data_IF_196780609669
#
_entry.id   IF_196780609669
#
_cell.length_a   1.000
_cell.length_b   1.000
_cell.length_c   1.000
_cell.angle_alpha   90.00
_cell.angle_beta   90.00
_cell.angle_gamma   90.00
#
_symmetry.space_group_name_H-M   'P 1'
#
loop_
_entity.id
_entity.type
_entity.pdbx_description
1 polymer ?
#
# COMPACT_ATOMS: atom_id res chain seq x y z
N UNK A 1 22.05 4.46 2.13
CA UNK A 1 20.61 3.40 2.71
C UNK A 1 21.10 4.52 3.77
N UNK A 2 19.39 4.99 4.66
CA UNK A 2 19.70 5.41 5.60
C UNK A 2 18.44 4.90 6.61
N UNK A 3 18.53 4.81 8.03
CA UNK A 3 17.81 3.97 8.77
C UNK A 3 16.68 5.55 9.85
N UNK A 4 16.06 4.83 9.25
CA UNK A 4 14.44 5.31 10.23
C UNK A 4 14.84 5.95 11.77
N UNK A 5 14.58 6.90 12.28
CA UNK A 5 14.85 6.74 13.71
C UNK A 5 13.06 7.46 14.53
N UNK A 6 12.78 6.77 15.10
CA UNK A 6 11.81 7.66 16.33
C UNK A 6 12.65 7.42 17.93
N UNK A 7 11.72 8.51 17.89
CA UNK A 7 12.09 9.30 19.57
C UNK A 7 11.09 8.27 20.92
N UNK A 8 11.59 8.41 21.78
CA UNK A 8 11.23 7.48 23.20
C UNK A 8 9.56 7.57 22.96
N UNK A 9 9.09 9.02 22.85
CA UNK A 9 7.66 9.39 22.24
C UNK A 9 7.31 9.05 21.20
N UNK A 10 7.86 8.02 20.46
CA UNK A 10 7.38 8.10 19.41
C UNK A 10 7.22 9.13 18.37
N UNK A 11 7.97 9.99 18.23
CA UNK A 11 7.67 11.14 17.17
C UNK A 11 8.89 10.87 15.76
N UNK A 12 8.59 10.57 14.87
CA UNK A 12 9.63 10.97 13.88
C UNK A 12 10.87 12.02 14.03
N UNK A 13 12.24 11.22 13.90
CA UNK A 13 13.39 11.86 14.04
C UNK A 13 14.17 11.90 12.53
N UNK A 14 14.94 12.52 12.60
CA UNK A 14 15.95 12.57 11.41
C UNK A 14 16.48 10.71 10.73
N UNK A 15 16.32 10.68 10.01
CA UNK A 15 17.14 9.35 9.49
C UNK A 15 18.79 9.09 10.13
N UNK A 16 19.25 8.07 10.31
CA UNK A 16 20.75 8.16 10.80
C UNK A 16 21.44 7.15 9.61
N UNK A 17 22.64 7.67 9.67
CA UNK A 17 23.53 6.25 9.04
C UNK A 17 23.33 4.67 9.70
N UNK A 18 23.69 3.67 8.78
CA UNK A 18 23.35 2.57 9.93
C UNK A 18 24.51 1.98 10.96
N UNK A 19 25.56 2.53 10.73
CA UNK A 19 26.63 2.38 11.88
C UNK A 19 26.36 3.26 13.10
N UNK A 20 26.01 4.41 13.20
CA UNK A 20 25.51 5.07 13.86
C UNK A 20 24.12 4.46 14.91
N UNK A 21 23.77 3.71 13.68
CA UNK A 21 22.06 2.74 14.52
C UNK A 21 23.03 1.65 15.63
N UNK A 22 23.40 0.99 14.78
CA UNK A 22 24.10 -0.09 15.15
C UNK A 22 25.11 0.31 16.61
N UNK A 23 25.68 1.43 16.95
CA UNK A 23 26.44 1.65 17.73
C UNK A 23 25.18 2.00 18.98
N UNK A 24 24.08 2.24 18.66
CA UNK A 24 22.98 3.25 19.44
C UNK A 24 22.35 1.92 19.82
N UNK A 25 22.36 0.79 19.11
CA UNK A 25 21.75 -0.29 20.05
C UNK A 25 22.97 -1.04 20.26
N UNK A 26 24.25 -1.32 20.52
CA UNK A 26 24.86 -2.04 21.12
C UNK A 26 25.33 -1.23 22.37
N UNK A 27 24.98 -0.23 22.16
CA UNK A 27 25.26 0.85 24.13
C UNK A 27 24.21 0.95 24.39
N UNK A 28 23.00 0.11 23.91
CA UNK A 28 21.60 0.25 25.25
C UNK A 28 20.69 1.56 24.69
N UNK A 29 20.81 2.38 23.66
CA UNK A 29 20.69 3.87 23.98
C UNK A 29 19.46 3.79 22.62
N UNK A 30 19.14 2.57 21.81
CA UNK A 30 17.95 2.22 21.05
C UNK A 30 18.07 0.94 20.81
N UNK A 31 16.27 0.66 20.80
CA UNK A 31 16.17 -0.84 20.36
C UNK A 31 15.47 -0.68 19.23
N UNK A 32 15.72 -2.14 18.53
CA UNK A 32 15.26 -2.56 17.05
C UNK A 32 14.13 -2.31 16.99
N UNK A 33 13.25 -1.65 15.59
CA UNK A 33 12.26 -2.17 15.54
C UNK A 33 11.71 -2.54 13.89
N UNK A 34 10.34 -2.59 13.86
CA UNK A 34 10.08 -2.91 12.26
C UNK A 34 8.84 -2.46 12.34
N UNK A 35 8.19 -1.29 11.01
CA UNK A 35 7.23 -1.18 10.43
C UNK A 35 6.03 -1.70 10.45
N UNK A 36 5.30 -1.35 10.03
CA UNK A 36 4.06 -2.56 9.24
C UNK A 36 4.84 -2.57 7.58
N UNK A 37 5.35 -1.55 7.11
CA UNK A 37 5.51 -1.42 5.99
C UNK A 37 7.07 -2.65 5.78
N UNK A 38 7.36 -3.20 6.90
CA UNK A 38 8.40 -4.07 6.49
C UNK A 38 9.77 -3.35 6.93
N UNK A 39 9.78 -1.88 6.71
CA UNK A 39 11.34 -1.13 7.07
C UNK A 39 11.65 -0.91 8.70
N UNK A 40 12.54 -1.59 9.01
CA UNK A 40 13.70 -1.33 10.15
C UNK A 40 13.77 -0.29 10.49
N UNK A 41 13.45 0.28 11.55
CA UNK A 41 13.94 1.18 12.10
C UNK A 41 14.28 1.24 13.86
N UNK A 42 14.93 2.38 14.42
CA UNK A 42 15.87 2.49 15.88
C UNK A 42 14.67 3.24 16.49
N UNK A 43 14.21 2.75 18.14
CA UNK A 43 13.46 3.72 18.52
C UNK A 43 14.35 4.16 19.77
N UNK A 44 14.48 5.19 19.72
CA UNK A 44 15.23 5.71 21.10
C UNK A 44 14.99 5.41 22.74
N UNK A 45 15.92 4.95 23.29
CA UNK A 45 15.25 4.75 24.64
C UNK A 45 15.71 5.84 25.57
N UNK A 46 16.62 6.78 24.99
CA UNK A 46 17.27 8.01 25.87
C UNK A 46 16.32 8.95 24.67
N UNK A 47 16.57 10.48 25.73
CA UNK A 47 16.26 11.49 24.72
C UNK A 47 17.00 11.96 24.30
N UNK A 48 16.63 12.87 22.34
CA UNK A 48 17.06 12.92 21.37
C UNK A 48 18.23 14.31 21.86
N UNK A 49 19.53 14.12 21.36
CA UNK A 49 20.38 15.32 21.75
C UNK A 49 19.81 16.61 20.51
N UNK A 50 19.19 16.03 19.76
CA UNK A 50 18.47 17.35 18.96
C UNK A 50 17.47 16.92 18.28
N UNK A 51 16.62 17.44 17.88
CA UNK A 51 15.29 17.75 17.10
C UNK A 51 15.37 18.62 15.89
N UNK A 52 15.95 18.73 15.56
CA UNK A 52 16.41 19.79 14.04
C UNK A 52 15.91 18.54 12.91
N UNK A 53 15.15 19.03 12.04
CA UNK A 53 14.79 18.40 10.79
C UNK A 53 15.11 19.15 9.63
N UNK A 54 15.26 18.43 8.45
CA UNK A 54 15.19 18.86 7.24
C UNK A 54 14.20 18.60 6.75
N UNK A 55 14.05 19.13 5.58
CA UNK A 55 12.97 18.65 4.82
C UNK A 55 12.69 17.47 4.13
N UNK A 56 11.71 16.79 4.51
CA UNK A 56 11.28 15.79 4.00
C UNK A 56 10.14 15.45 2.86
N UNK A 57 9.83 14.65 1.46
CA UNK A 57 9.02 14.87 0.94
C UNK A 57 8.20 13.28 0.38
N UNK A 58 7.00 13.35 0.33
CA UNK A 58 6.68 11.76 0.15
C UNK A 58 5.53 12.84 -1.58
N UNK A 59 6.30 11.56 -2.89
CA UNK A 59 6.04 11.67 -4.02
C UNK A 59 4.98 10.41 -3.88
N UNK A 60 3.94 10.54 -4.64
CA UNK A 60 2.59 10.01 -4.65
C UNK A 60 2.28 10.07 -6.46
N UNK A 61 2.66 9.08 -6.83
CA UNK A 61 2.07 8.57 -8.63
C UNK A 61 1.13 7.47 -8.34
N UNK A 62 -0.45 8.15 -7.94
CA UNK A 62 -0.96 7.29 -8.19
C UNK A 62 -1.66 6.71 -9.69
N UNK A 63 -2.20 5.91 -9.57
CA UNK A 63 -2.18 4.74 -11.13
C UNK A 63 -3.56 3.73 -10.48
N UNK A 64 -3.85 3.25 -11.75
CA UNK A 64 -5.39 2.10 -11.77
C UNK A 64 -4.84 0.64 -11.15
N UNK A 65 -3.80 0.39 -11.41
CA UNK A 65 -3.16 -1.11 -11.16
C UNK A 65 -2.06 -0.90 -10.00
N UNK A 66 -1.38 0.17 -9.67
CA UNK A 66 -0.28 0.33 -9.20
C UNK A 66 -0.30 1.95 -8.84
N UNK A 67 0.67 2.08 -7.81
CA UNK A 67 0.96 3.40 -7.32
C UNK A 67 2.44 3.49 -6.90
N UNK A 68 3.02 4.10 -7.25
CA UNK A 68 4.54 4.70 -7.12
C UNK A 68 4.60 5.24 -5.72
N UNK A 69 5.28 5.49 -4.81
CA UNK A 69 5.76 6.42 -3.65
C UNK A 69 7.12 6.24 -3.76
N UNK A 70 7.53 7.70 -3.37
CA UNK A 70 8.83 7.98 -3.02
C UNK A 70 8.92 8.52 -1.81
N UNK A 71 10.12 8.49 -0.90
CA UNK A 71 10.42 8.96 0.14
C UNK A 71 11.64 9.74 0.08
N UNK A 72 11.72 11.44 -0.18
CA UNK A 72 12.82 12.23 -0.26
C UNK A 72 13.18 13.13 0.32
N UNK A 73 14.92 13.21 0.30
CA UNK A 73 15.21 14.41 0.96
C UNK A 73 16.06 15.31 0.02
N UNK A 74 16.34 16.23 -0.05
CA UNK A 74 17.15 16.73 -0.66
C UNK A 74 18.79 16.32 -0.95
N UNK A 75 19.45 15.41 0.25
CA UNK A 75 20.27 14.40 -0.09
C UNK A 75 20.53 13.19 -0.16
N UNK A 76 19.12 12.52 0.25
CA UNK A 76 19.23 11.51 0.20
C UNK A 76 17.93 11.06 -0.53
N UNK A 77 17.53 9.41 -0.98
CA UNK A 77 16.63 8.64 -1.50
C UNK A 77 16.19 7.79 -0.09
N UNK A 78 15.04 7.65 0.14
CA UNK A 78 14.42 7.20 1.94
C UNK A 78 14.12 6.11 2.20
N UNK A 79 13.08 5.78 1.52
CA UNK A 79 12.24 4.63 0.62
C UNK A 79 11.53 4.92 -0.63
N UNK A 80 11.59 3.81 -1.05
CA UNK A 80 10.71 3.61 -2.51
C UNK A 80 9.89 2.61 -2.33
N UNK A 81 8.56 2.36 -2.91
CA UNK A 81 7.51 1.62 -3.13
C UNK A 81 6.50 1.55 -4.16
N UNK A 82 6.56 0.13 -4.40
CA UNK A 82 5.48 -0.05 -5.33
C UNK A 82 4.29 -0.72 -4.89
N UNK A 83 2.86 -0.01 -4.75
CA UNK A 83 1.78 0.02 -4.24
C UNK A 83 1.51 -1.49 -5.20
N UNK A 84 0.63 -2.79 -4.93
CA UNK A 84 0.10 -3.47 -5.91
C UNK A 84 -1.75 -2.97 -5.32
N UNK A 85 -2.34 -2.44 -6.42
CA UNK A 85 -3.67 -1.91 -6.33
C UNK A 85 -4.95 -3.03 -6.40
N UNK A 86 -6.11 -3.07 -5.25
CA UNK A 86 -6.91 -4.02 -5.52
C UNK A 86 -8.24 -3.68 -6.21
N UNK A 87 -7.61 -2.63 -7.26
CA UNK A 87 -8.65 -2.80 -8.18
C UNK A 87 -9.29 -3.40 -9.18
N UNK A 88 -8.65 -4.54 -9.69
CA UNK A 88 -9.18 -5.14 -10.32
C UNK A 88 -10.62 -6.35 -9.70
N UNK A 89 -9.81 -6.62 -8.66
CA UNK A 89 -10.30 -7.61 -7.50
C UNK A 89 -11.37 -7.02 -6.74
N UNK A 90 -11.32 -5.80 -6.73
CA UNK A 90 -12.65 -5.27 -6.29
C UNK A 90 -13.91 -5.13 -7.16
N UNK A 91 -13.41 -4.87 -8.63
CA UNK A 91 -14.23 -4.46 -9.43
C UNK A 91 -14.98 -5.85 -9.47
N UNK A 92 -14.60 -7.01 -10.07
CA UNK A 92 -14.92 -8.03 -10.43
C UNK A 92 -15.56 -8.16 -9.45
N UNK A 93 -15.07 -8.41 -8.38
CA UNK A 93 -16.32 -8.69 -6.58
C UNK A 93 -17.66 -7.79 -6.97
N UNK A 94 -17.27 -6.69 -7.04
CA UNK A 94 -18.54 -5.56 -7.34
C UNK A 94 -19.63 -5.93 -8.31
N UNK A 95 -18.77 -6.37 -9.28
CA UNK A 95 -19.94 -7.03 -10.81
C UNK A 95 -20.34 -8.39 -10.12
N UNK A 96 -19.41 -9.29 -10.05
CA UNK A 96 -20.29 -10.49 -9.42
C UNK A 96 -21.45 -9.73 -8.38
N UNK A 97 -21.25 -9.53 -7.29
CA UNK A 97 -22.38 -8.97 -6.13
C UNK A 97 -22.81 -8.26 -6.78
N UNK A 98 -23.09 -7.39 -7.41
CA UNK A 98 -24.53 -6.96 -8.52
C UNK A 98 -25.45 -7.76 -9.34
N UNK A 99 -24.83 -8.91 -10.34
CA UNK A 99 -25.57 -9.96 -10.86
C UNK A 99 -26.26 -10.82 -10.15
N UNK A 100 -25.75 -11.16 -8.59
CA UNK A 100 -25.89 -12.47 -7.88
C UNK A 100 -27.30 -11.51 -7.20
N UNK A 101 -27.20 -9.97 -6.93
CA UNK A 101 -28.49 -9.14 -6.32
C UNK A 101 -29.68 -9.36 -7.54
N UNK A 102 -29.10 -8.95 -8.81
CA UNK A 102 -30.09 -8.90 -9.72
C UNK A 102 -30.49 -10.35 -9.92
N UNK A 103 -30.58 -11.68 -10.08
CA UNK A 103 -30.87 -12.79 -9.77
C UNK A 103 -31.60 -12.94 -8.84
N UNK A 104 -31.49 -12.69 -7.82
CA UNK A 104 -31.95 -13.51 -6.34
C UNK A 104 -33.51 -12.32 -6.34
N UNK A 105 -33.56 -10.82 -7.18
CA UNK A 105 -34.47 -10.22 -7.43
C UNK A 105 -35.79 -10.67 -8.42
N UNK A 106 -34.84 -11.18 -9.62
CA UNK A 106 -35.34 -11.78 -10.71
C UNK A 106 -35.97 -13.03 -10.58
N UNK A 107 -36.03 -14.01 -9.83
CA UNK A 107 -36.70 -15.20 -9.17
C UNK A 107 -37.62 -14.73 -8.26
N UNK A 108 -37.84 -13.78 -7.92
CA UNK A 108 -38.95 -13.36 -6.41
C UNK A 108 -39.97 -13.02 -7.84
N UNK A 109 -39.54 -12.67 -8.63
CA UNK A 109 -40.54 -11.85 -9.67
C UNK A 109 -41.37 -12.41 -10.15
N UNK A 110 -42.75 -12.77 -9.88
CA UNK A 110 -43.46 -13.98 -10.59
C UNK A 110 -44.14 -12.52 -12.14
N UNK A 111 -43.53 -13.11 -13.26
CA UNK A 111 -43.82 -12.43 -14.72
C UNK A 111 -45.02 -12.63 -15.28
N UNK A 112 -46.08 -13.45 -14.99
CA UNK A 112 -47.02 -14.05 -15.36
C UNK A 112 -47.99 -12.77 -14.16
N UNK A 113 -48.28 -12.03 -13.36
CA UNK A 113 -48.73 -10.86 -12.96
C UNK A 113 -48.56 -10.00 -14.13
N UNK A 114 -49.58 -8.76 -13.85
CA UNK A 114 -49.26 -7.27 -14.72
C UNK A 114 -48.56 -6.84 -13.68
N UNK A 115 -47.71 -5.99 -14.30
CA UNK A 115 -46.13 -5.47 -13.86
C UNK A 115 -46.63 -4.74 -12.54
N UNK A 116 -47.62 -4.01 -12.53
CA UNK A 116 -48.45 -2.98 -11.37
C UNK A 116 -48.30 -4.27 -9.85
N UNK A 117 -48.28 -5.10 -10.09
CA UNK A 117 -48.43 -6.10 -8.94
C UNK A 117 -47.25 -7.09 -9.01
N UNK A 118 -46.01 -6.66 -9.68
CA UNK A 118 -45.25 -7.45 -9.76
C UNK A 118 -44.11 -7.40 -8.33
N UNK A 119 -43.40 -7.59 -7.77
CA UNK A 119 -42.50 -7.41 -6.60
C UNK A 119 -41.32 -7.03 -6.93
N UNK A 120 -41.22 -5.64 -8.16
CA UNK A 120 -40.45 -4.71 -7.89
C UNK A 120 -39.45 -4.09 -7.00
N UNK A 121 -38.38 -3.77 -6.82
CA UNK A 121 -37.81 -3.19 -6.27
C UNK A 121 -38.09 -1.75 -6.14
N UNK A 122 -38.57 -0.52 -5.35
CA UNK A 122 -38.94 0.89 -5.18
C UNK A 122 -37.59 1.67 -5.60
N UNK A 123 -37.97 2.79 -6.81
CA UNK A 123 -37.07 3.34 -7.14
C UNK A 123 -36.39 4.07 -5.93
N UNK A 124 -34.96 4.20 -5.67
CA UNK A 124 -34.46 5.29 -4.46
C UNK A 124 -33.88 6.50 -5.09
N UNK A 125 -34.49 7.66 -4.89
CA UNK A 125 -33.67 8.58 -5.84
C UNK A 125 -32.22 8.78 -4.58
N UNK A 126 -32.75 9.00 -3.78
CA UNK A 126 -31.42 9.64 -2.67
C UNK A 126 -30.25 8.95 -2.97
N UNK A 127 -30.44 7.34 -3.19
CA UNK A 127 -28.73 6.96 -3.19
C UNK A 127 -28.30 7.56 -4.45
N UNK A 128 -29.20 7.97 -5.54
CA UNK A 128 -28.50 8.95 -7.03
C UNK A 128 -27.83 9.63 -6.74
N UNK A 129 -28.45 11.02 -5.46
CA UNK A 129 -27.92 11.88 -5.39
C UNK A 129 -26.44 12.46 -4.75
N UNK A 130 -26.26 10.95 -3.89
CA UNK A 130 -24.94 10.67 -3.15
C UNK A 130 -23.39 11.31 -4.06
N UNK A 131 -22.53 12.23 -3.43
CA UNK A 131 -21.12 12.35 -3.74
C UNK A 131 -20.45 11.16 -3.73
N UNK A 132 -20.47 9.89 -3.88
CA UNK A 132 -19.80 8.74 -2.98
C UNK A 132 -18.72 8.16 -4.16
N UNK A 133 -17.20 8.03 -3.41
CA UNK A 133 -15.91 7.60 -4.66
C UNK A 133 -16.81 6.24 -4.88
N UNK A 134 -16.33 5.90 -5.60
CA UNK A 134 -16.47 4.60 -6.33
C UNK A 134 -16.13 3.17 -5.65
N UNK A 135 -16.31 1.83 -4.61
CA UNK A 135 -15.42 0.94 -4.31
C UNK A 135 -14.32 0.86 -4.54
N UNK A 136 -13.73 0.62 -5.21
CA UNK A 136 -12.37 -0.05 -6.33
C UNK A 136 -11.48 1.24 -6.71
N UNK A 137 -12.20 2.45 -6.48
CA UNK A 137 -11.36 3.73 -6.38
C UNK A 137 -11.04 3.93 -4.74
N UNK A 138 -11.90 3.82 -3.87
CA UNK A 138 -11.71 4.08 -2.63
C UNK A 138 -10.63 2.89 -2.41
N UNK A 139 -10.97 1.65 -2.81
CA UNK A 139 -10.39 1.20 -2.26
C UNK A 139 -8.67 0.95 -2.32
N UNK A 140 -8.16 1.63 -4.03
CA UNK A 140 -6.92 2.14 -3.98
C UNK A 140 -6.60 3.42 -3.41
N UNK A 141 -7.50 4.15 -2.96
CA UNK A 141 -6.99 5.21 -2.32
C UNK A 141 -6.88 4.95 -0.78
N UNK A 142 -7.48 4.45 -0.02
CA UNK A 142 -7.51 3.92 1.26
C UNK A 142 -6.37 2.83 1.49
N UNK A 143 -5.93 2.43 0.32
CA UNK A 143 -4.28 1.73 0.38
C UNK A 143 -2.73 3.08 0.16
N UNK A 144 -3.58 4.16 -0.56
CA UNK A 144 -2.36 4.96 -0.53
C UNK A 144 -2.46 6.31 0.83
N UNK A 145 -3.48 6.10 1.30
CA UNK A 145 -3.57 7.22 2.49
C UNK A 145 -2.65 6.45 3.43
N UNK A 146 -3.32 4.87 3.47
CA UNK A 146 -2.69 3.98 4.89
C UNK A 146 -1.20 4.23 4.57
N UNK A 147 -0.57 3.94 3.24
CA UNK A 147 0.79 3.74 3.24
C UNK A 147 1.60 5.15 3.60
N UNK A 148 0.72 6.83 3.60
CA UNK A 148 1.66 7.60 3.70
C UNK A 148 1.43 8.28 5.17
N UNK A 149 0.44 7.59 5.84
CA UNK A 149 0.47 7.38 7.04
C UNK A 149 0.86 6.78 7.93
N UNK A 150 1.60 5.56 7.62
CA UNK A 150 2.65 4.71 7.83
C UNK A 150 4.02 5.42 7.52
N UNK A 151 3.99 6.11 6.53
CA UNK A 151 5.46 6.13 6.60
C UNK A 151 5.35 7.65 7.35
N UNK A 152 4.78 8.74 7.62
CA UNK A 152 4.96 9.97 8.50
C UNK A 152 4.69 9.40 9.83
N UNK A 153 4.82 8.40 10.22
CA UNK A 153 5.50 7.67 11.16
C UNK A 153 6.56 7.64 11.66
N UNK A 154 7.36 6.99 10.58
CA UNK A 154 9.13 6.77 10.22
C UNK A 154 9.80 7.90 9.92
N UNK A 155 8.98 9.37 9.01
CA UNK A 155 10.02 10.25 8.86
C UNK A 155 9.15 11.61 9.15
N UNK A 156 10.34 12.80 9.61
CA UNK A 156 9.72 13.87 9.90
C UNK A 156 8.58 14.28 8.08
N UNK A 157 7.79 14.54 7.72
CA UNK A 157 6.80 14.50 6.33
C UNK A 157 6.95 16.21 6.75
N UNK A 158 7.33 16.59 6.16
CA UNK A 158 7.13 18.55 5.88
C UNK A 158 5.94 18.85 4.63
N UNK A 159 6.33 17.75 3.52
CA UNK A 159 5.12 18.04 2.14
C UNK A 159 5.12 16.80 1.32
N UNK A 160 3.48 16.74 1.29
CA UNK A 160 3.12 15.74 -0.26
C UNK A 160 3.15 16.32 -1.65
N UNK A 161 3.33 15.68 -2.22
CA UNK A 161 3.58 15.90 -3.81
C UNK A 161 2.76 14.62 -4.55
N UNK A 162 1.73 14.98 -5.21
CA UNK A 162 0.52 13.80 -6.22
C UNK A 162 0.78 14.50 -7.36
N UNK A 163 1.10 12.93 -8.19
CA UNK A 163 0.68 13.44 -9.78
C UNK A 163 -0.99 13.84 -9.74
N UNK A 164 -1.25 15.08 -10.77
CA UNK A 164 -2.53 15.12 -11.09
C UNK A 164 -2.85 13.69 -12.09
N UNK A 165 -3.83 13.24 -11.62
CA UNK A 165 -4.94 12.30 -12.60
C UNK A 165 -6.32 13.08 -13.02
N UNK A 166 -5.78 13.31 -14.64
CA UNK A 166 -6.85 13.16 -15.68
C UNK A 166 -7.34 12.45 -16.51
N UNK A 167 -8.79 12.64 -16.71
CA UNK A 167 -9.20 11.83 -17.59
C UNK A 167 -9.51 12.46 -19.03
N UNK A 168 -9.15 11.82 -19.89
CA UNK A 168 -9.43 12.35 -21.37
C UNK A 168 -10.47 11.91 -21.76
N UNK A 169 -11.26 12.87 -21.92
CA UNK A 169 -12.78 12.51 -22.76
C UNK A 169 -13.54 14.23 -22.73
N UNK A 170 -14.75 13.80 -23.24
CA UNK A 170 -15.65 14.91 -23.43
C UNK A 170 -16.30 15.39 -22.23
N UNK A 171 -16.29 14.21 -20.77
CA UNK A 171 -16.99 14.63 -20.03
C UNK A 171 -16.20 15.34 -18.46
N UNK A 172 -16.83 16.06 -18.14
CA UNK A 172 -16.08 17.26 -17.39
C UNK A 172 -15.63 16.72 -15.55
N UNK A 173 -16.11 15.30 -15.94
CA UNK A 173 -15.53 14.33 -14.73
C UNK A 173 -15.07 13.18 -14.72
N UNK A 174 -14.35 12.64 -14.21
CA UNK A 174 -13.98 11.63 -13.82
C UNK A 174 -14.10 11.06 -12.35
N UNK A 175 -14.57 9.50 -11.98
CA UNK A 175 -15.03 8.67 -10.80
C UNK A 175 -13.05 9.08 -10.23
N UNK A 176 -11.92 8.86 -11.00
CA UNK A 176 -10.45 9.21 -10.22
C UNK A 176 -10.07 10.73 -9.61
N UNK A 177 -10.63 11.56 -10.23
CA UNK A 177 -10.57 12.94 -9.75
C UNK A 177 -11.73 12.91 -8.76
N UNK A 178 -12.45 12.56 -8.48
CA UNK A 178 -13.31 12.60 -7.13
C UNK A 178 -12.41 11.86 -6.15
N UNK A 179 -12.24 10.64 -6.86
CA UNK A 179 -11.06 9.86 -5.90
C UNK A 179 -9.73 10.28 -5.13
N UNK A 180 -9.27 11.34 -5.98
CA UNK A 180 -8.20 12.04 -5.65
C UNK A 180 -8.32 13.57 -4.82
N UNK A 181 -9.51 13.88 -4.89
CA UNK A 181 -10.00 14.86 -4.31
C UNK A 181 -10.08 14.74 -2.82
N UNK A 182 -11.12 13.15 -2.78
CA UNK A 182 -11.22 12.34 -1.88
C UNK A 182 -10.13 12.03 -0.80
N UNK A 183 -8.85 11.50 -1.54
CA UNK A 183 -7.41 11.45 -0.66
C UNK A 183 -6.68 12.87 -0.27
N UNK A 184 -7.05 13.71 -0.81
CA UNK A 184 -6.47 15.13 -0.64
C UNK A 184 -7.30 15.74 0.85
N UNK A 185 -8.35 15.52 0.81
CA UNK A 185 -9.03 16.28 2.16
C UNK A 185 -8.84 14.94 3.34
N UNK A 186 -8.74 13.99 3.06
CA UNK A 186 -8.54 12.80 4.21
C UNK A 186 -6.94 12.89 4.75
N UNK A 187 -5.59 13.18 3.60
CA UNK A 187 -4.33 13.58 4.15
C UNK A 187 -4.42 14.50 4.91
N UNK A 188 -4.91 15.80 4.54
CA UNK A 188 -4.90 16.89 5.48
C UNK A 188 -5.69 16.93 6.84
N UNK A 189 -6.70 15.96 7.05
CA UNK A 189 -7.61 15.87 8.09
C UNK A 189 -6.68 15.07 8.80
N UNK A 190 -5.91 14.18 8.35
CA UNK A 190 -5.09 13.29 9.04
C UNK A 190 -3.89 13.72 9.52
N UNK A 191 -2.90 14.80 8.61
CA UNK A 191 -1.34 14.83 9.06
C UNK A 191 -1.55 16.39 9.05
N UNK A 192 -2.44 16.78 8.80
CA UNK A 192 -2.44 18.64 8.73
C UNK A 192 -1.38 19.29 7.58
N UNK A 193 -1.16 18.53 6.31
CA UNK A 193 -0.46 18.65 5.54
C UNK A 193 -1.74 18.86 4.58
N UNK A 194 -1.88 20.05 3.86
CA UNK A 194 -2.32 19.98 2.12
C UNK A 194 -1.40 19.71 0.95
N UNK A 195 -1.77 18.42 0.30
CA UNK A 195 -1.01 17.96 -0.88
C UNK A 195 -0.72 18.55 -1.78
N UNK A 196 0.10 18.91 -2.63
CA UNK A 196 0.73 19.70 -3.70
C UNK A 196 0.43 19.19 -4.93
N UNK A 197 -0.26 19.80 -6.25
CA UNK A 197 -0.51 18.48 -7.40
C UNK A 197 0.80 19.14 -8.25
N UNK A 198 1.50 17.71 -9.19
CA UNK A 198 2.08 18.03 -10.35
C UNK A 198 1.58 17.80 -11.58
N UNK A 199 1.60 17.90 -12.63
CA UNK A 199 1.33 17.59 -13.71
C UNK A 199 1.87 16.62 -14.63
N UNK A 200 1.58 15.49 -15.11
CA UNK A 200 2.38 14.27 -15.64
C UNK A 200 3.01 14.76 -16.46
N UNK A 201 3.18 15.74 -17.42
CA UNK A 201 4.03 16.55 -18.22
C UNK A 201 5.30 16.67 -17.60
N UNK A 202 5.19 17.68 -16.29
CA UNK A 202 6.36 18.06 -15.57
C UNK A 202 7.04 17.23 -15.00
N UNK A 203 6.34 15.95 -14.57
CA UNK A 203 6.75 14.76 -13.56
C UNK A 203 8.12 13.90 -14.98
N UNK A 204 7.63 14.27 -15.94
CA UNK A 204 8.30 13.21 -17.47
C UNK A 204 9.22 14.18 -17.90
N UNK A 205 9.10 15.35 -17.87
CA UNK A 205 10.43 16.02 -18.27
C UNK A 205 11.75 16.06 -16.94
N UNK A 206 11.13 16.47 -16.15
CA UNK A 206 11.96 16.24 -14.56
C UNK A 206 13.02 14.73 -14.52
N UNK A 207 11.84 13.56 -14.93
CA UNK A 207 12.31 12.61 -14.55
C UNK A 207 14.02 12.36 -15.98
N UNK A 208 13.66 12.86 -16.88
CA UNK A 208 14.63 12.97 -17.73
C UNK A 208 15.91 14.03 -17.66
N UNK A 209 15.25 14.96 -17.06
CA UNK A 209 16.62 16.00 -16.76
C UNK A 209 16.82 15.10 -15.66
N UNK A 210 16.66 14.31 -14.96
CA UNK A 210 17.16 13.60 -13.59
C UNK A 210 17.97 12.45 -13.79
N UNK A 211 17.82 12.01 -15.23
CA UNK A 211 18.17 10.72 -15.86
C UNK A 211 18.07 9.24 -15.34
N UNK A 212 16.90 9.38 -14.77
CA UNK A 212 16.22 8.14 -13.78
C UNK A 212 15.70 7.12 -14.80
N UNK A 213 15.83 6.27 -14.68
CA UNK A 213 15.47 4.87 -15.57
C UNK A 213 14.10 4.46 -15.69
N UNK A 214 13.39 4.39 -16.44
CA UNK A 214 11.84 3.69 -16.21
C UNK A 214 11.91 2.70 -17.59
N UNK A 215 10.88 1.88 -16.95
CA UNK A 215 10.91 0.90 -17.61
C UNK A 215 9.33 0.98 -18.56
N UNK A 216 9.25 1.21 -19.53
CA UNK A 216 8.19 1.59 -20.33
C UNK A 216 7.57 0.50 -21.45
N UNK A 217 8.04 -1.08 -21.15
CA UNK A 217 7.86 -1.78 -22.00
C UNK A 217 6.99 -3.27 -20.66
N UNK A 218 7.16 -3.04 -19.66
CA UNK A 218 6.77 -4.28 -18.75
C UNK A 218 6.23 -3.37 -17.38
N UNK A 219 4.79 -2.50 -17.75
CA UNK A 219 4.26 -1.62 -16.12
C UNK A 219 3.93 -2.38 -14.84
N UNK A 220 4.08 -4.02 -15.27
CA UNK A 220 3.01 -5.01 -14.25
C UNK A 220 4.43 -5.55 -13.42
N UNK A 221 5.68 -5.48 -14.23
CA UNK A 221 7.31 -6.02 -13.60
C UNK A 221 7.05 -4.80 -12.04
N UNK A 222 7.65 -5.83 -10.85
CA UNK A 222 7.61 -5.12 -9.64
C UNK A 222 9.18 -5.01 -9.12
N UNK A 223 9.81 -3.95 -9.87
CA UNK A 223 10.79 -3.17 -9.84
C UNK A 223 11.14 -2.21 -10.04
N UNK A 224 12.00 -1.39 -9.31
CA UNK A 224 11.90 0.45 -8.81
C UNK A 224 11.69 1.05 -10.11
N UNK A 225 12.50 0.88 -11.07
CA UNK A 225 12.29 1.55 -12.68
C UNK A 225 10.66 1.59 -13.13
N UNK A 226 9.85 0.44 -12.69
CA UNK A 226 8.35 0.96 -12.97
C UNK A 226 7.48 2.17 -12.61
N UNK A 227 7.41 2.30 -11.15
CA UNK A 227 6.23 3.22 -10.65
C UNK A 227 6.87 3.94 -9.81
N UNK A 228 8.01 3.26 -8.65
CA UNK A 228 8.66 3.88 -7.65
C UNK A 228 9.75 5.23 -7.78
N UNK A 229 10.26 4.87 -8.97
CA UNK A 229 11.04 6.20 -9.29
C UNK A 229 10.30 7.12 -9.74
N UNK A 230 8.92 7.14 -9.98
CA UNK A 230 8.09 8.09 -10.44
C UNK A 230 7.46 8.99 -9.75
N UNK A 231 7.68 8.39 -8.36
CA UNK A 231 7.11 8.77 -6.74
C UNK A 231 8.36 9.47 -6.10
N UNK A 232 9.63 8.96 -6.73
CA UNK A 232 10.89 9.83 -6.44
C UNK A 232 10.92 10.81 -7.05
N UNK A 233 10.39 11.20 -8.60
CA UNK A 233 10.73 11.99 -9.37
C UNK A 233 9.21 13.57 -8.75
N UNK A 234 8.18 12.63 -8.15
CA UNK A 234 7.64 13.67 -8.10
C UNK A 234 8.17 14.19 -6.73
N UNK A 235 8.66 13.53 -5.73
CA UNK A 235 9.30 13.90 -4.69
C UNK A 235 10.58 15.05 -5.03
N UNK A 236 11.09 14.82 -5.82
CA UNK A 236 12.29 16.05 -6.25
C UNK A 236 12.33 17.29 -6.57
N UNK A 237 10.69 17.41 -7.19
CA UNK A 237 10.12 18.63 -8.06
C UNK A 237 10.31 19.70 -6.54
N UNK A 238 10.13 19.18 -5.62
CA UNK A 238 10.43 20.42 -4.20
C UNK A 238 11.82 20.73 -4.43
N UNK A 239 12.93 20.35 -5.04
CA UNK A 239 13.97 20.98 -4.76
C UNK A 239 14.36 21.40 -6.45
N UNK A 240 14.08 20.85 -7.56
CA UNK A 240 14.68 20.83 -8.60
C UNK A 240 13.27 21.36 -9.70
N UNK A 241 13.08 22.75 -10.44
CA UNK A 241 11.89 23.20 -11.12
C UNK A 241 12.59 23.74 -11.95
N UNK A 242 12.05 23.82 -13.23
CA UNK A 242 12.37 24.24 -14.56
C UNK A 242 11.79 25.66 -14.40
N UNK A 243 12.09 26.61 -15.00
CA UNK A 243 11.22 28.27 -14.80
C UNK A 243 13.17 28.97 -15.75
N UNK A 244 12.92 30.50 -15.80
CA UNK A 244 14.00 31.64 -16.08
C UNK A 244 15.31 31.25 -15.18
N UNK A 245 16.23 30.89 -16.37
CA UNK A 245 17.59 30.88 -15.90
C UNK A 245 17.95 32.22 -15.50
N UNK A 246 18.40 33.23 -16.44
CA UNK A 246 18.25 34.39 -17.42
C UNK A 246 17.30 35.05 -17.30
N UNK A 247 17.49 36.07 -17.88
CA UNK A 247 16.49 37.29 -18.77
C UNK A 247 15.96 36.60 -19.81
N UNK A 248 16.88 36.15 -20.61
CA UNK A 248 16.38 35.07 -21.75
C UNK A 248 16.50 33.73 -22.28
N UNK A 249 16.64 33.07 -20.99
CA UNK A 249 16.61 31.67 -20.74
C UNK A 249 15.54 30.95 -19.86
N UNK A 250 15.51 29.69 -20.57
CA UNK A 250 14.68 29.12 -19.10
C UNK A 250 15.50 27.27 -19.05
N UNK A 251 15.50 26.81 -17.80
CA UNK A 251 16.37 25.82 -17.42
C UNK A 251 15.91 25.38 -16.41
N UNK A 252 16.53 24.27 -16.00
CA UNK A 252 16.43 23.31 -14.37
C UNK A 252 17.43 24.23 -13.57
N UNK A 253 16.42 24.74 -12.68
CA UNK A 253 16.64 25.19 -11.13
C UNK A 253 16.78 24.38 -10.06
N UNK A 254 17.42 24.58 -9.30
CA UNK A 254 17.96 23.79 -7.79
C UNK A 254 18.86 22.15 -7.97
N UNK A 255 19.26 21.64 -7.23
CA UNK A 255 19.83 20.37 -6.85
C UNK A 255 19.20 19.57 -5.95
N UNK A 256 19.23 18.39 -6.47
CA UNK A 256 19.00 17.05 -5.80
C UNK A 256 19.89 15.87 -5.71
N UNK A 257 20.19 15.06 -4.59
CA UNK A 257 21.08 13.94 -4.56
C UNK A 257 20.02 12.50 -4.57
N UNK A 258 19.83 11.66 -5.48
CA UNK A 258 19.11 10.34 -5.55
C UNK A 258 20.10 9.15 -5.16
N UNK A 259 19.75 8.59 -4.24
CA UNK A 259 20.54 7.54 -3.85
C UNK A 259 19.83 5.99 -4.05
N UNK A 260 20.61 5.22 -4.23
CA UNK A 260 19.70 3.72 -3.76
C UNK A 260 19.59 3.39 -2.46
N UNK A 261 18.07 3.21 -2.29
CA UNK A 261 17.32 2.81 -1.25
C UNK A 261 16.63 1.54 -0.88
N UNK A 262 16.02 1.61 -0.22
CA UNK A 262 15.30 0.47 0.57
C UNK A 262 13.76 0.36 -0.48
N UNK A 263 13.56 -0.66 -1.47
CA UNK A 263 12.33 -0.95 -2.53
C UNK A 263 11.31 -2.09 -1.93
N UNK A 264 10.44 -1.87 -1.53
CA UNK A 264 9.48 -2.32 -0.90
C UNK A 264 7.95 -2.42 -1.75
N UNK A 265 7.58 -3.36 -2.16
CA UNK A 265 6.51 -4.02 -2.49
C UNK A 265 4.92 -4.34 -1.76
N UNK A 266 4.23 -3.47 -1.84
CA UNK A 266 3.39 -3.92 -1.17
C UNK A 266 1.74 -3.58 -1.38
N UNK A 267 1.33 -5.09 -0.86
CA UNK A 267 -0.14 -5.35 -1.47
C UNK A 267 -1.37 -5.79 -0.11
N UNK A 268 -2.36 -5.68 -0.24
CA UNK A 268 -3.05 -6.46 0.43
C UNK A 268 -3.49 -7.14 -0.08
N UNK A 269 -3.81 -8.55 1.79
CA UNK A 269 -4.31 -9.64 1.21
C UNK A 269 -5.48 -9.66 0.62
N UNK A 270 -5.40 -10.65 -0.13
CA UNK A 270 -7.03 -10.93 -0.84
C UNK A 270 -7.48 -11.52 -0.44
N UNK A 271 -8.10 -11.24 0.69
CA UNK A 271 -9.19 -12.03 1.67
C UNK A 271 -10.33 -12.10 0.72
N UNK A 272 -10.85 -13.39 0.82
CA UNK A 272 -12.18 -13.75 0.16
C UNK A 272 -13.53 -13.55 1.42
N UNK A 273 -13.83 -12.26 0.84
CA UNK A 273 -15.41 -12.42 2.05
C UNK A 273 -16.51 -13.61 1.76
N UNK A 274 -17.41 -13.47 2.61
CA UNK A 274 -17.90 -14.56 2.90
C UNK A 274 -19.03 -13.54 0.95
N UNK A 275 -19.20 -15.01 0.23
CA UNK A 275 -20.44 -14.71 -1.36
C UNK A 275 -21.51 -14.74 -0.62
N UNK A 276 -22.16 -13.99 -1.38
CA UNK A 276 -23.57 -14.21 -1.13
C UNK A 276 -24.21 -15.47 -1.70
N UNK A 277 -23.99 -16.61 -0.63
CA UNK A 277 -24.40 -17.56 -0.44
C UNK A 277 -23.53 -18.63 -1.65
N UNK A 278 -22.57 -19.37 -1.93
CA UNK A 278 -22.18 -19.95 -2.42
C UNK A 278 -23.42 -20.77 -3.52
N UNK A 279 -23.33 -19.80 -4.32
CA UNK A 279 -24.69 -20.86 -5.53
C UNK A 279 -26.01 -21.22 -5.25
N UNK A 280 -26.07 -22.45 -4.28
CA UNK A 280 -27.01 -23.51 -3.90
C UNK A 280 -27.11 -23.81 -2.02
N UNK A 281 -28.40 -23.74 -1.50
CA UNK A 281 -27.85 -24.84 -0.23
C UNK A 281 -27.91 -25.51 -0.57
N UNK A 282 -27.22 -26.10 0.54
CA UNK A 282 -27.53 -27.78 0.82
C UNK A 282 -28.49 -28.14 0.75
N UNK A 283 -28.87 -29.44 1.37
CA UNK A 283 -30.09 -30.12 1.45
C UNK A 283 -30.64 -30.10 2.49
N UNK A 284 -31.65 -29.41 2.72
CA UNK A 284 -31.95 -28.90 4.23
C UNK A 284 -31.55 -27.10 4.56
N UNK A 285 -31.58 -26.88 3.04
CA UNK A 285 -31.21 -25.24 3.48
C UNK A 285 -30.46 -24.59 4.24
N UNK A 286 -29.24 -25.32 4.39
CA UNK A 286 -28.35 -25.10 5.24
C UNK A 286 -27.42 -24.49 4.17
N UNK A 287 -26.49 -23.39 4.88
CA UNK A 287 -25.10 -22.57 4.30
C UNK A 287 -23.85 -23.25 4.32
N UNK A 288 -22.80 -22.99 3.71
CA UNK A 288 -21.51 -23.56 3.34
C UNK A 288 -21.23 -21.96 4.46
N UNK A 289 -20.62 -22.01 5.71
CA UNK A 289 -19.53 -21.36 6.23
C UNK A 289 -18.18 -20.97 5.09
N UNK A 290 -18.16 -20.20 4.54
CA UNK A 290 -16.89 -19.83 2.97
C UNK A 290 -16.42 -17.94 3.52
N UNK A 291 -15.12 -17.86 3.55
CA UNK A 291 -14.62 -16.98 3.26
C UNK A 291 -14.94 -15.52 4.80
N UNK A 292 -14.26 -16.25 5.71
CA UNK A 292 -13.75 -15.44 7.12
C UNK A 292 -12.36 -14.67 6.79
N UNK A 293 -12.35 -13.66 7.76
CA UNK A 293 -11.05 -13.36 8.03
C UNK A 293 -10.14 -14.42 9.26
N UNK A 294 -10.59 -14.88 9.78
CA UNK A 294 -9.74 -15.99 10.73
C UNK A 294 -10.54 -17.52 10.32
N UNK A 295 -8.90 -18.17 10.28
CA UNK A 295 -8.96 -19.55 10.27
C UNK A 295 -10.07 -20.13 11.75
N UNK A 296 -10.25 -21.57 11.29
CA UNK A 296 -10.74 -22.44 12.87
C UNK A 296 -9.65 -22.70 13.50
N UNK A 297 -8.66 -22.17 13.51
CA UNK A 297 -7.03 -22.14 14.10
C UNK A 297 -6.59 -21.50 15.18
N UNK A 298 -7.52 -20.02 14.58
CA UNK A 298 -7.31 -18.83 15.26
C UNK A 298 -5.57 -18.22 14.62
N UNK A 299 -5.93 -18.21 13.87
CA UNK A 299 -4.84 -17.41 12.53
C UNK A 299 -5.94 -17.01 11.80
N UNK A 300 -5.33 -15.52 11.59
CA UNK A 300 -5.95 -14.79 10.70
C UNK A 300 -5.35 -14.42 9.44
N UNK A 301 -5.96 -14.40 8.29
CA UNK A 301 -5.74 -14.43 6.95
C UNK A 301 -4.67 -12.96 6.98
N UNK A 302 -3.55 -13.21 6.25
CA UNK A 302 -2.42 -12.48 6.15
C UNK A 302 -1.79 -12.66 7.71
N UNK A 303 -1.63 -13.29 8.39
CA UNK A 303 -0.71 -13.53 9.83
C UNK A 303 0.00 -13.92 8.97
N UNK A 304 1.52 -13.94 9.27
CA UNK A 304 2.79 -14.29 8.50
C UNK A 304 2.80 -15.09 9.76
N UNK A 305 3.52 -16.33 9.11
CA UNK A 305 3.44 -17.76 9.76
C UNK A 305 5.12 -18.37 9.48
N UNK A 306 5.47 -19.11 10.11
CA UNK A 306 7.12 -20.52 10.24
C UNK A 306 5.78 -21.51 9.85
N UNK A 307 5.89 -22.33 9.25
CA UNK A 307 5.51 -23.70 8.91
C UNK A 307 6.13 -24.76 8.59
N UNK A 308 6.36 -25.85 9.35
CA UNK A 308 7.71 -27.03 8.78
C UNK A 308 6.82 -28.18 8.65
N UNK A 309 7.39 -28.84 7.09
CA UNK A 309 7.45 -29.93 7.03
C UNK A 309 8.45 -30.87 6.75
N UNK A 310 8.63 -32.03 7.41
CA UNK A 310 9.54 -32.74 7.60
C UNK A 310 10.96 -31.47 8.01
N UNK A 311 11.99 -31.63 7.85
CA UNK A 311 12.98 -31.20 7.86
C UNK A 311 12.98 -29.31 6.92
N UNK A 312 12.10 -29.36 6.01
CA UNK A 312 11.26 -28.06 5.27
C UNK A 312 10.89 -27.11 6.76
N UNK A 313 11.40 -25.94 6.81
CA UNK A 313 10.71 -24.65 6.86
C UNK A 313 10.20 -23.83 5.85
N UNK A 314 9.16 -23.53 6.05
CA UNK A 314 8.52 -22.45 4.96
C UNK A 314 7.94 -20.93 5.89
N UNK A 315 8.51 -19.86 5.36
CA UNK A 315 7.68 -18.60 5.90
C UNK A 315 6.81 -18.15 4.79
N UNK A 316 5.27 -17.41 5.52
CA UNK A 316 4.56 -17.02 4.33
C UNK A 316 3.48 -16.76 5.24
N UNK A 317 2.22 -15.78 4.39
CA UNK A 317 1.27 -15.67 4.93
C UNK A 317 -0.07 -16.55 4.93
N UNK A 318 -0.86 -16.37 5.84
CA UNK A 318 -1.91 -17.47 5.84
C UNK A 318 -2.90 -16.98 4.73
N UNK A 319 -3.43 -17.97 4.00
CA UNK A 319 -4.60 -17.36 3.04
C UNK A 319 -5.62 -18.02 3.38
N UNK A 320 -5.60 -19.49 3.81
CA UNK A 320 -7.02 -20.26 4.27
C UNK A 320 -7.02 -21.61 5.36
N UNK A 321 -7.52 -22.10 5.11
CA UNK A 321 -7.94 -23.26 6.14
C UNK A 321 -8.62 -24.42 5.89
N UNK A 322 -8.11 -25.57 6.12
CA UNK A 322 -9.09 -26.58 6.18
C UNK A 322 -9.29 -27.04 7.65
N UNK A 323 -10.05 -28.65 7.91
CA UNK A 323 -10.27 -29.09 9.17
C UNK A 323 -9.20 -28.95 9.80
N UNK A 324 -8.16 -29.83 9.72
CA UNK A 324 -6.77 -29.85 10.29
C UNK A 324 -5.76 -28.89 10.11
N UNK A 325 -5.71 -28.35 8.80
CA UNK A 325 -4.55 -27.64 8.21
C UNK A 325 -4.46 -26.19 7.92
N UNK A 326 -3.75 -25.41 7.73
CA UNK A 326 -3.67 -24.08 7.51
C UNK A 326 -2.73 -24.02 6.10
N UNK A 327 -3.43 -23.32 5.24
CA UNK A 327 -2.45 -22.94 4.51
C UNK A 327 -1.93 -21.56 4.20
N UNK A 328 -0.46 -22.07 3.46
CA UNK A 328 0.08 -20.46 3.61
C UNK A 328 0.55 -20.16 2.21
N UNK A 329 0.93 -19.01 1.76
CA UNK A 329 1.12 -18.63 0.39
C UNK A 329 2.12 -17.68 0.62
N UNK A 330 2.48 -17.54 -0.34
CA UNK A 330 3.80 -16.72 -0.47
C UNK A 330 3.74 -15.19 -0.58
N UNK A 331 4.35 -14.26 -1.10
CA UNK A 331 4.19 -12.52 -1.53
C UNK A 331 3.27 -12.14 -2.53
N UNK A 332 3.19 -13.45 -3.79
CA UNK A 332 2.22 -13.33 -4.81
C UNK A 332 0.80 -14.12 -4.44
N UNK A 333 0.87 -14.62 -3.56
CA UNK A 333 -0.18 -15.50 -3.00
C UNK A 333 -0.84 -16.56 -3.60
N UNK A 334 0.34 -17.31 -4.19
CA UNK A 334 0.54 -18.71 -4.74
C UNK A 334 0.52 -19.64 -3.12
N UNK A 335 0.01 -20.32 -2.96
CA UNK A 335 0.07 -21.33 -1.82
C UNK A 335 1.76 -22.10 -2.23
N UNK A 336 2.39 -22.32 -0.77
CA UNK A 336 3.53 -22.50 -0.98
C UNK A 336 2.95 -24.43 -0.49
N UNK A 337 2.03 -24.34 0.36
CA UNK A 337 1.74 -25.59 1.61
C UNK A 337 0.41 -25.35 1.95
N UNK A 338 0.18 -26.57 2.49
CA UNK A 338 -0.96 -26.81 3.42
C UNK A 338 -0.51 -27.50 4.74
N UNK A 339 -0.33 -27.36 5.68
CA UNK A 339 0.52 -27.64 7.06
C UNK A 339 -0.57 -28.00 8.04
N UNK A 340 -0.06 -28.84 9.10
CA UNK A 340 -0.66 -29.27 10.21
C UNK A 340 -1.44 -27.86 11.22
N UNK A 341 -1.81 -27.41 11.67
CA UNK A 341 -2.33 -26.20 11.96
C UNK A 341 -1.14 -26.21 13.69
N UNK A 342 -1.00 -27.20 14.37
CA UNK A 342 0.31 -27.52 15.22
C UNK A 342 1.63 -27.22 15.06
N UNK A 343 1.72 -27.48 13.39
CA UNK A 343 3.09 -26.98 12.67
C UNK A 343 3.86 -25.88 12.46
N UNK A 344 2.07 -24.66 13.07
CA UNK A 344 2.54 -24.01 12.37
C UNK A 344 3.12 -22.74 13.38
N UNK A 345 3.78 -22.05 13.10
CA UNK A 345 3.89 -20.78 14.51
C UNK A 345 3.44 -19.61 14.12
N UNK A 346 3.09 -18.70 14.59
CA UNK A 346 2.62 -17.08 14.29
C UNK A 346 4.20 -16.42 14.63
N UNK A 347 4.46 -15.87 13.43
CA UNK A 347 6.19 -14.70 13.48
C UNK A 347 5.04 -13.42 13.46
N UNK A 348 3.93 -13.20 12.94
CA UNK A 348 3.53 -11.59 13.00
C UNK A 348 1.98 -11.48 12.72
N UNK A 349 1.15 -11.28 13.50
CA UNK A 349 -0.17 -10.95 13.50
C UNK A 349 -0.62 -10.11 11.78
N UNK A 350 -1.34 -10.16 11.22
CA UNK A 350 -1.90 -9.43 10.36
C UNK A 350 -1.85 -7.91 10.20
N UNK A 351 -1.21 -7.13 9.67
CA UNK A 351 -1.11 -5.74 9.73
C UNK A 351 -2.15 -5.36 8.69
N UNK A 352 -3.04 -6.76 7.70
CA UNK A 352 -3.96 -6.06 6.64
C UNK A 352 -3.18 -5.84 5.48
N UNK A 353 -1.75 -5.47 5.43
CA UNK A 353 -1.14 -5.63 4.06
C UNK A 353 -0.05 -6.79 4.18
N UNK A 354 0.49 -6.88 2.62
CA UNK A 354 1.52 -8.17 2.71
C UNK A 354 2.71 -7.01 1.92
N UNK A 355 3.91 -7.09 2.58
CA UNK A 355 4.83 -6.47 2.36
C UNK A 355 6.07 -7.47 2.15
N UNK A 356 6.79 -6.87 1.21
CA UNK A 356 7.81 -8.05 0.12
C UNK A 356 9.20 -7.02 0.22
N UNK A 357 10.21 -6.80 1.26
CA UNK A 357 11.40 -6.17 0.34
C UNK A 357 11.81 -6.71 -0.18
N UNK A 358 12.72 -6.17 -1.12
CA UNK A 358 13.63 -6.98 -2.21
C UNK A 358 14.78 -6.70 -1.55
N UNK A 359 15.80 -6.28 -0.75
CA UNK A 359 16.29 -6.26 0.01
C UNK A 359 16.41 -7.22 0.82
N UNK A 360 17.08 -8.35 1.05
CA UNK A 360 16.91 -9.33 2.22
C UNK A 360 18.47 -8.83 3.45
N UNK A 361 17.53 -8.28 4.16
CA UNK A 361 17.88 -7.62 5.36
C UNK A 361 19.12 -8.29 6.12
N UNK A 362 19.97 -8.92 5.09
CA UNK A 362 21.01 -9.90 5.96
C UNK A 362 22.04 -8.65 6.56
N UNK A 363 22.57 -8.16 6.26
CA UNK A 363 23.67 -7.28 7.00
C UNK A 363 22.95 -6.48 8.17
N UNK A 364 21.90 -6.42 9.18
CA UNK A 364 21.89 -6.09 10.11
C UNK A 364 21.50 -6.59 11.44
N UNK A 365 21.33 -7.67 10.71
CA UNK A 365 21.39 -8.72 12.41
C UNK A 365 23.08 -9.36 12.28
N UNK A 366 23.86 -9.23 13.89
CA UNK A 366 24.86 -9.59 14.40
C UNK A 366 24.62 -11.14 13.61
N UNK A 367 25.92 -11.81 12.81
CA UNK A 367 26.35 -13.30 12.86
C UNK A 367 25.58 -13.96 13.64
N UNK A 368 25.48 -15.25 14.05
CA UNK A 368 25.29 -16.23 14.94
C UNK A 368 26.81 -15.89 15.79
N UNK A 369 26.74 -16.00 17.21
CA UNK A 369 28.21 -16.33 17.78
C UNK A 369 28.75 -17.50 17.34
N UNK A 370 29.73 -17.80 16.84
CA UNK A 370 30.76 -19.30 16.90
C UNK A 370 31.01 -19.12 18.01
N UNK A 371 30.74 -20.30 18.25
CA UNK A 371 31.40 -21.31 19.67
C UNK A 371 32.66 -20.79 19.78
#
# INVERSE_FOLDING_TARGET
>A
MRIPVVSKDGRPLMPTTPSRARRWIKDGKAIKRWSKLGVFYVQLTVDSSDTKTQPIVIGLDPGKLYSGVGVQSSKFTLLMLHLVLPFKTIKDRMEQRAMMRRGRRGRRINRKLPYIQRAHRQKRFDNRKQKKVPPSIRANKTLELRIVSEIAKLYPIQSIIVERVMARGDKGFSPVMVGQLWLFSQIEDLLSIKPTIIQGWETSNLRKHLSLPKDKQDKSRQAPETHAVDGVTIAASRWVKYGITSINSMGWKGQINITPSQFVIIKRPPVSRRQLHLMVPTKGGVRRKYGGTVTRHDFRKGDYVEATQGSKTYRGWVSGDTEKQVSVSDSTWRRLGQFTAKKVRLIQRSTGLIVLSTRKLLNLLPLKESV
#
